data_IF_307903084810
#
_entry.id   IF_307903084810
#
_cell.length_a   1.000
_cell.length_b   1.000
_cell.length_c   1.000
_cell.angle_alpha   90.00
_cell.angle_beta   90.00
_cell.angle_gamma   90.00
#
_symmetry.space_group_name_H-M   'P 1'
#
loop_
_entity.id
_entity.type
_entity.pdbx_description
1 polymer ?
#
# COMPACT_ATOMS: atom_id res chain seq x y z
N UNK A 1 21.80 -32.96 23.99
CA UNK A 1 21.34 -33.69 23.16
C UNK A 1 22.37 -34.23 22.65
N UNK A 2 22.58 -35.54 22.92
CA UNK A 2 24.04 -36.21 22.65
C UNK A 2 25.04 -36.52 21.61
N UNK A 3 26.60 -35.86 22.17
CA UNK A 3 27.90 -36.05 21.05
C UNK A 3 28.03 -37.58 20.95
N UNK A 4 27.00 -38.22 19.96
CA UNK A 4 27.15 -39.55 19.47
C UNK A 4 28.07 -39.59 18.53
N UNK A 5 29.16 -39.71 18.59
CA UNK A 5 29.92 -40.87 17.48
C UNK A 5 30.80 -40.42 16.78
N UNK A 6 31.92 -40.55 17.54
CA UNK A 6 33.35 -40.91 17.16
C UNK A 6 33.56 -42.17 18.54
N UNK A 7 33.83 -43.00 18.34
CA UNK A 7 33.55 -43.95 19.25
C UNK A 7 34.40 -43.66 20.58
N UNK A 8 33.67 -44.30 21.62
CA UNK A 8 34.32 -43.91 23.13
C UNK A 8 35.09 -44.24 23.62
N UNK A 9 36.22 -43.44 23.94
CA UNK A 9 37.33 -43.85 23.92
C UNK A 9 37.96 -44.15 25.30
N UNK A 10 36.96 -45.25 26.09
CA UNK A 10 36.54 -45.64 27.36
C UNK A 10 37.51 -45.63 28.53
N UNK A 11 38.98 -46.17 27.67
CA UNK A 11 40.28 -46.30 28.45
C UNK A 11 41.28 -47.18 27.63
N UNK A 12 42.45 -46.23 27.80
CA UNK A 12 43.56 -46.67 27.65
C UNK A 12 44.31 -48.24 28.56
N UNK A 13 44.63 -49.24 27.98
CA UNK A 13 45.18 -50.44 28.59
C UNK A 13 46.52 -50.05 28.45
N UNK A 14 47.17 -49.96 29.80
CA UNK A 14 48.92 -49.95 30.09
C UNK A 14 49.26 -50.95 30.35
N UNK A 15 48.92 -52.28 29.91
CA UNK A 15 49.21 -53.68 29.86
C UNK A 15 48.55 -54.64 29.06
N UNK A 16 49.44 -55.53 28.16
CA UNK A 16 49.32 -56.63 27.44
C UNK A 16 47.76 -57.49 27.69
N UNK A 17 46.79 -57.53 27.42
CA UNK A 17 45.41 -58.51 27.91
C UNK A 17 45.83 -59.98 27.27
N UNK A 18 45.38 -60.89 27.79
CA UNK A 18 45.60 -62.27 27.03
C UNK A 18 44.16 -61.81 25.95
N UNK A 19 44.09 -62.84 24.75
CA UNK A 19 43.72 -62.34 24.10
C UNK A 19 43.88 -61.16 23.18
N UNK A 20 44.65 -60.64 22.97
CA UNK A 20 44.32 -59.28 22.12
C UNK A 20 45.37 -59.50 20.96
N UNK A 21 45.35 -58.85 19.83
CA UNK A 21 46.50 -58.63 19.23
C UNK A 21 48.21 -58.29 19.74
N UNK A 22 48.89 -59.71 19.61
CA UNK A 22 50.14 -59.32 19.87
C UNK A 22 50.95 -59.03 19.00
N UNK A 23 50.22 -57.69 18.23
CA UNK A 23 51.43 -56.64 17.72
C UNK A 23 51.04 -55.47 18.17
N UNK A 24 49.48 -54.84 18.19
CA UNK A 24 49.24 -53.89 18.76
C UNK A 24 48.88 -54.03 20.18
N UNK A 25 48.04 -55.14 20.74
CA UNK A 25 47.53 -54.96 21.72
C UNK A 25 45.92 -54.20 22.07
N UNK A 26 45.52 -53.83 21.16
CA UNK A 26 43.98 -53.98 21.56
C UNK A 26 43.29 -55.22 21.06
N UNK A 27 42.19 -55.46 21.98
CA UNK A 27 41.26 -56.70 21.48
C UNK A 27 40.21 -56.76 20.70
N UNK A 28 40.46 -55.81 19.70
CA UNK A 28 38.92 -55.36 18.71
C UNK A 28 39.21 -56.22 17.30
N UNK A 29 40.29 -56.71 17.12
CA UNK A 29 41.07 -57.30 15.91
C UNK A 29 41.82 -58.41 16.01
N UNK A 30 42.46 -59.39 15.17
CA UNK A 30 43.37 -60.29 15.34
C UNK A 30 44.80 -59.82 14.66
N UNK A 31 45.61 -60.57 15.07
CA UNK A 31 47.36 -59.68 14.69
C UNK A 31 47.36 -59.98 12.65
N UNK A 32 46.33 -60.36 12.60
CA UNK A 32 46.42 -60.36 10.82
C UNK A 32 45.88 -59.34 10.21
N UNK A 33 44.85 -58.69 10.85
CA UNK A 33 43.96 -57.70 10.51
C UNK A 33 44.35 -56.32 11.21
N UNK A 34 45.77 -56.43 11.80
CA UNK A 34 46.31 -55.19 12.81
C UNK A 34 46.83 -53.94 11.36
N UNK A 35 45.76 -52.84 11.75
CA UNK A 35 46.03 -51.89 11.56
C UNK A 35 47.33 -51.23 11.59
N UNK A 36 48.07 -51.04 12.72
CA UNK A 36 49.57 -50.89 12.88
C UNK A 36 50.32 -51.55 12.62
N UNK A 37 51.39 -51.23 12.06
CA UNK A 37 52.76 -51.58 10.98
C UNK A 37 52.96 -52.70 12.19
N UNK A 38 52.96 -54.21 11.03
CA UNK A 38 53.83 -55.42 11.82
C UNK A 38 55.22 -54.81 12.64
N UNK A 39 55.45 -55.10 13.82
CA UNK A 39 56.81 -54.73 14.76
C UNK A 39 57.36 -56.47 15.26
N UNK A 40 58.40 -55.75 14.97
CA UNK A 40 59.39 -56.96 14.99
C UNK A 40 59.12 -57.47 16.68
N UNK A 41 59.40 -56.96 17.87
CA UNK A 41 58.66 -56.82 19.19
C UNK A 41 57.35 -56.56 19.50
N UNK A 42 56.84 -57.24 19.34
CA UNK A 42 54.94 -57.08 19.24
C UNK A 42 54.48 -56.74 20.25
N UNK A 43 53.17 -56.04 21.27
CA UNK A 43 52.81 -55.60 22.32
C UNK A 43 53.05 -56.76 23.32
N UNK A 44 52.57 -57.78 22.81
CA UNK A 44 52.44 -58.94 23.85
C UNK A 44 54.13 -59.22 24.80
N UNK A 45 55.19 -59.09 24.24
CA UNK A 45 56.59 -59.47 24.74
C UNK A 45 56.75 -57.94 25.14
N UNK A 46 56.39 -56.94 24.82
CA UNK A 46 57.34 -55.61 25.24
C UNK A 46 56.15 -54.78 26.25
N UNK A 47 55.24 -55.08 26.54
CA UNK A 47 54.06 -54.24 27.20
C UNK A 47 53.95 -52.91 26.43
N UNK A 48 54.66 -52.09 25.64
CA UNK A 48 54.40 -50.82 25.23
C UNK A 48 53.78 -50.74 24.13
N UNK A 49 53.26 -49.49 24.14
CA UNK A 49 52.24 -48.43 22.97
C UNK A 49 51.22 -50.18 22.90
N UNK A 50 50.46 -50.05 23.81
CA UNK A 50 48.91 -50.72 23.78
C UNK A 50 47.94 -50.08 22.84
N UNK A 51 47.14 -50.45 21.72
CA UNK A 51 46.50 -49.36 21.05
C UNK A 51 44.70 -49.30 21.92
N UNK A 52 44.22 -47.98 21.35
CA UNK A 52 42.74 -48.09 22.07
C UNK A 52 41.70 -48.94 21.59
N UNK A 53 41.05 -49.52 22.52
CA UNK A 53 39.67 -50.05 21.74
C UNK A 53 38.85 -49.28 21.12
N UNK A 54 38.53 -49.77 19.52
CA UNK A 54 36.87 -48.38 18.91
C UNK A 54 36.31 -49.89 18.54
N UNK A 55 34.95 -49.75 19.09
CA UNK A 55 33.96 -51.03 18.60
C UNK A 55 33.03 -49.79 17.62
N UNK A 56 33.05 -50.64 16.81
CA UNK A 56 32.14 -50.07 15.57
C UNK A 56 30.35 -50.69 16.30
N UNK A 57 29.43 -49.92 15.92
CA UNK A 57 28.55 -49.56 16.41
C UNK A 57 27.55 -50.90 15.12
N UNK A 58 26.65 -51.65 15.25
CA UNK A 58 25.60 -52.26 14.47
C UNK A 58 25.33 -52.05 13.56
N UNK A 59 25.41 -52.29 12.67
CA UNK A 59 24.98 -51.86 10.90
C UNK A 59 24.01 -52.17 10.38
N UNK A 60 22.66 -52.13 11.45
CA UNK A 60 21.32 -52.04 11.02
C UNK A 60 20.74 -50.50 10.55
N UNK A 61 20.93 -50.13 9.40
CA UNK A 61 21.12 -48.61 8.93
C UNK A 61 20.15 -49.13 7.75
N UNK A 62 19.25 -47.53 7.22
CA UNK A 62 18.38 -47.76 6.00
C UNK A 62 19.67 -47.63 4.53
N UNK A 63 18.81 -48.10 3.61
CA UNK A 63 20.07 -48.10 2.11
C UNK A 63 20.52 -46.24 2.05
N UNK A 64 19.75 -45.53 2.17
CA UNK A 64 20.54 -44.33 2.51
C UNK A 64 21.26 -43.88 3.52
N UNK A 65 21.14 -43.93 5.04
CA UNK A 65 22.10 -44.09 6.07
C UNK A 65 23.29 -44.87 5.47
N UNK A 66 23.24 -45.79 4.66
CA UNK A 66 24.53 -46.55 4.17
C UNK A 66 25.60 -45.89 3.53
N UNK A 67 24.90 -45.57 2.49
CA UNK A 67 25.13 -44.76 1.59
C UNK A 67 25.88 -43.16 1.50
N UNK A 68 25.25 -42.48 2.22
CA UNK A 68 25.34 -41.00 2.89
C UNK A 68 26.65 -40.84 3.00
N UNK A 69 26.93 -39.83 1.61
CA UNK A 69 28.83 -39.56 1.46
C UNK A 69 28.50 -38.80 2.75
N UNK A 70 27.90 -38.35 3.70
CA UNK A 70 28.01 -37.26 4.74
C UNK A 70 28.17 -38.18 6.33
N UNK A 71 28.78 -39.29 6.09
CA UNK A 71 28.12 -39.89 7.37
C UNK A 71 29.82 -39.96 7.75
N UNK A 72 29.58 -39.56 9.03
CA UNK A 72 30.50 -38.62 10.02
C UNK A 72 31.24 -37.97 9.63
N UNK A 73 30.54 -36.90 8.79
CA UNK A 73 30.59 -35.64 8.94
C UNK A 73 30.53 -34.30 10.39
N UNK A 74 31.99 -33.79 10.55
CA UNK A 74 31.66 -32.94 11.63
C UNK A 74 31.38 -31.68 11.29
N UNK A 75 30.46 -31.41 11.99
CA UNK A 75 29.77 -30.17 11.54
C UNK A 75 30.70 -28.70 11.59
N UNK A 76 31.39 -29.08 12.84
CA UNK A 76 32.61 -27.59 12.75
C UNK A 76 33.41 -27.70 12.16
N UNK A 77 33.41 -28.59 10.79
CA UNK A 77 34.60 -28.13 9.75
C UNK A 77 33.81 -27.29 8.47
N UNK A 78 32.09 -27.24 8.85
CA UNK A 78 31.51 -26.59 7.71
C UNK A 78 32.31 -25.09 7.86
N UNK A 79 32.66 -24.58 9.69
CA UNK A 79 33.61 -23.14 9.38
C UNK A 79 34.90 -22.66 8.80
N UNK A 80 35.18 -23.62 8.19
CA UNK A 80 36.52 -23.45 6.86
C UNK A 80 35.78 -23.15 5.46
N UNK A 81 34.79 -23.72 5.32
CA UNK A 81 33.97 -22.72 3.88
C UNK A 81 33.29 -21.42 4.27
N UNK A 82 32.58 -21.41 5.77
CA UNK A 82 32.39 -19.89 6.12
C UNK A 82 33.62 -18.67 5.94
N UNK A 83 34.91 -19.29 6.50
CA UNK A 83 36.13 -18.57 6.36
C UNK A 83 36.77 -18.19 4.92
N UNK A 84 36.41 -19.40 4.24
CA UNK A 84 37.05 -19.20 2.69
C UNK A 84 36.36 -18.13 2.10
N UNK A 85 34.73 -18.28 2.24
CA UNK A 85 33.66 -16.95 1.42
C UNK A 85 33.65 -16.01 2.17
N UNK A 86 34.19 -15.74 3.12
CA UNK A 86 34.62 -14.23 4.36
C UNK A 86 36.10 -13.70 3.57
N UNK A 87 36.84 -15.01 3.21
CA UNK A 87 38.34 -14.08 2.31
C UNK A 87 37.52 -13.51 1.18
N UNK A 88 37.15 -14.28 0.31
CA UNK A 88 36.23 -13.47 -0.91
C UNK A 88 35.92 -12.37 -0.64
N UNK A 89 34.65 -12.51 -0.23
CA UNK A 89 34.00 -10.97 -0.24
C UNK A 89 34.98 -9.95 0.57
N UNK A 90 36.08 -10.16 1.25
CA UNK A 90 36.83 -8.99 1.38
C UNK A 90 37.42 -8.62 0.32
N UNK A 91 38.16 -9.98 -0.01
CA UNK A 91 38.64 -9.19 -1.38
C UNK A 91 38.67 -8.82 -2.60
N UNK A 92 36.55 -8.82 -2.78
CA UNK A 92 36.02 -8.32 -3.41
C UNK A 92 35.56 -6.54 -2.84
N UNK A 93 35.66 -6.68 -1.47
CA UNK A 93 35.60 -5.33 -1.14
C UNK A 93 36.52 -4.40 -1.54
N UNK A 94 38.14 -5.25 -0.99
CA UNK A 94 38.97 -4.45 -1.75
C UNK A 94 39.03 -3.73 -3.03
N UNK A 95 39.00 -4.24 -4.12
CA UNK A 95 38.96 -4.22 -5.06
C UNK A 95 38.01 -3.28 -5.77
N UNK A 96 36.28 -3.43 -4.96
CA UNK A 96 35.70 -2.11 -5.26
C UNK A 96 35.54 -0.83 -4.69
N UNK A 97 36.59 -0.94 -2.94
CA UNK A 97 37.69 0.33 -2.48
C UNK A 97 38.48 0.95 -3.80
N UNK A 98 39.36 -0.08 -4.26
CA UNK A 98 40.37 0.25 -5.28
C UNK A 98 39.76 1.02 -6.44
N UNK A 99 38.81 0.56 -7.25
CA UNK A 99 37.84 0.60 -7.99
C UNK A 99 37.08 2.14 -8.07
N UNK A 100 36.54 2.47 -6.51
CA UNK A 100 36.20 3.71 -6.58
C UNK A 100 37.30 4.67 -6.24
N UNK A 101 38.05 4.69 -5.68
CA UNK A 101 39.73 5.60 -5.44
C UNK A 101 40.26 5.71 -6.95
N UNK A 102 40.11 4.68 -7.90
CA UNK A 102 40.87 5.06 -9.20
C UNK A 102 39.94 6.37 -9.86
N UNK A 103 38.60 6.05 -9.77
CA UNK A 103 37.53 6.38 -10.23
C UNK A 103 37.41 7.94 -9.87
N UNK A 104 37.72 8.51 -8.26
CA UNK A 104 37.23 9.26 -7.62
C UNK A 104 38.85 10.44 -7.79
N UNK A 105 40.00 9.76 -8.21
CA UNK A 105 41.43 9.89 -8.56
C UNK A 105 41.20 10.80 -10.12
N UNK A 106 40.53 9.78 -11.31
CA UNK A 106 40.17 10.29 -12.37
C UNK A 106 38.83 10.90 -12.58
N UNK A 107 38.15 11.18 -11.64
CA UNK A 107 37.33 12.74 -11.78
C UNK A 107 37.76 13.72 -10.70
N UNK A 108 38.99 13.80 -10.21
CA UNK A 108 39.47 14.98 -9.50
C UNK A 108 40.79 15.23 -10.94
N UNK A 109 41.42 14.49 -11.05
CA UNK A 109 41.92 14.95 -12.42
C UNK A 109 41.19 15.61 -13.45
N UNK A 110 40.11 15.32 -14.05
CA UNK A 110 39.50 15.77 -15.21
C UNK A 110 38.83 17.25 -14.44
N UNK A 111 38.49 17.28 -13.21
CA UNK A 111 38.20 18.62 -12.67
C UNK A 111 39.52 19.76 -12.33
N UNK A 112 40.76 18.93 -12.38
CA UNK A 112 41.65 20.00 -11.82
C UNK A 112 42.21 20.48 -13.75
N UNK A 113 42.08 19.48 -14.57
CA UNK A 113 42.39 20.11 -16.09
C UNK A 113 41.48 20.95 -16.83
N UNK A 114 39.58 20.73 -15.99
CA UNK A 114 38.80 22.03 -16.53
C UNK A 114 39.17 23.38 -15.96
N UNK A 115 39.65 23.26 -14.62
CA UNK A 115 40.08 24.29 -13.86
C UNK A 115 41.35 25.06 -14.27
N UNK A 116 42.30 24.42 -14.65
CA UNK A 116 43.57 24.73 -15.73
C UNK A 116 42.98 25.81 -16.75
N UNK A 117 42.45 24.76 -18.02
CA UNK A 117 41.59 25.22 -18.84
C UNK A 117 40.90 26.56 -18.34
N UNK A 118 40.03 26.80 -17.54
CA UNK A 118 39.51 28.14 -17.49
C UNK A 118 40.85 29.44 -16.69
N UNK A 119 41.79 28.70 -16.18
CA UNK A 119 42.79 29.61 -15.55
C UNK A 119 43.27 30.56 -16.67
N UNK A 120 43.42 29.35 -18.08
CA UNK A 120 44.30 29.82 -19.10
C UNK A 120 43.45 30.65 -20.18
N UNK A 121 42.21 30.10 -19.91
CA UNK A 121 41.34 31.33 -20.60
C UNK A 121 41.22 32.89 -20.12
N UNK A 122 40.97 32.98 -19.12
CA UNK A 122 41.27 34.18 -18.44
C UNK A 122 42.31 34.87 -18.35
N UNK A 123 43.92 34.41 -18.45
CA UNK A 123 45.03 34.66 -18.44
C UNK A 123 44.67 35.45 -20.19
N UNK A 124 44.41 34.79 -21.19
CA UNK A 124 44.55 34.89 -22.19
C UNK A 124 43.54 36.18 -22.79
N UNK A 125 42.03 36.36 -22.26
CA UNK A 125 41.26 37.75 -22.01
C UNK A 125 41.95 38.87 -21.32
N UNK A 126 42.80 38.14 -20.38
CA UNK A 126 43.73 39.80 -19.81
C UNK A 126 44.48 40.22 -20.68
N UNK A 127 45.54 39.65 -21.22
CA UNK A 127 46.00 40.04 -22.28
C UNK A 127 45.59 40.46 -23.42
N UNK A 128 44.26 40.02 -24.26
CA UNK A 128 44.02 40.74 -25.28
C UNK A 128 43.02 42.00 -24.74
N UNK A 129 43.34 42.01 -23.27
CA UNK A 129 42.37 43.61 -22.97
C UNK A 129 43.39 44.37 -22.83
N UNK A 130 44.42 44.06 -22.26
CA UNK A 130 46.07 45.28 -22.31
C UNK A 130 46.83 45.57 -23.80
N UNK A 131 46.49 44.57 -24.56
CA UNK A 131 47.08 45.32 -26.13
C UNK A 131 45.85 45.64 -26.65
N UNK A 132 44.92 46.34 -25.88
CA UNK A 132 43.96 47.40 -25.86
C UNK A 132 43.87 48.09 -25.47
N UNK A 133 44.76 49.01 -25.29
CA UNK A 133 44.84 50.58 -24.57
C UNK A 133 45.15 51.70 -25.51
N UNK A 134 44.71 51.68 -26.73
CA UNK A 134 44.88 52.87 -27.81
C UNK A 134 43.94 53.11 -28.32
N UNK A 135 43.13 54.16 -28.13
CA UNK A 135 42.12 54.31 -29.04
C UNK A 135 40.20 53.97 -29.20
N UNK A 136 39.51 54.83 -28.50
CA UNK A 136 38.48 55.46 -28.95
C UNK A 136 36.74 54.65 -28.77
N UNK A 137 36.19 55.43 -28.00
CA UNK A 137 34.83 54.66 -27.30
C UNK A 137 33.92 54.33 -28.28
N UNK A 138 33.34 53.09 -28.43
CA UNK A 138 31.77 52.81 -28.65
C UNK A 138 31.39 51.61 -28.10
N UNK A 139 30.23 51.78 -27.38
CA UNK A 139 29.52 51.06 -26.47
C UNK A 139 29.19 50.10 -27.75
N UNK A 140 29.01 48.71 -27.57
CA UNK A 140 27.92 47.70 -28.06
C UNK A 140 28.23 46.77 -26.97
N UNK A 141 27.42 46.60 -26.42
CA UNK A 141 26.79 45.58 -25.37
C UNK A 141 27.13 44.12 -26.55
N UNK A 142 27.45 43.59 -26.64
CA UNK A 142 27.22 42.77 -26.90
C UNK A 142 27.68 41.46 -25.75
N UNK A 143 26.87 41.36 -24.99
CA UNK A 143 26.59 40.51 -24.02
C UNK A 143 26.14 39.22 -24.63
N UNK A 144 27.06 38.32 -25.46
CA UNK A 144 26.81 37.11 -25.27
C UNK A 144 27.68 36.07 -24.94
N UNK A 145 28.49 36.22 -24.04
CA UNK A 145 28.83 35.51 -22.88
C UNK A 145 28.04 34.38 -22.81
N UNK A 146 27.46 33.61 -22.81
CA UNK A 146 26.66 32.54 -22.69
C UNK A 146 27.26 31.34 -22.46
N UNK A 147 28.82 31.66 -21.88
CA UNK A 147 29.08 30.30 -21.38
C UNK A 147 28.31 29.11 -20.73
N UNK A 148 27.18 28.85 -21.22
CA UNK A 148 26.70 27.63 -21.35
C UNK A 148 27.35 26.38 -21.60
N UNK A 149 28.87 26.40 -21.08
CA UNK A 149 29.49 25.04 -20.76
C UNK A 149 28.50 24.10 -19.64
N UNK A 150 27.55 24.06 -20.10
CA UNK A 150 26.14 23.14 -19.15
C UNK A 150 26.87 21.68 -19.88
N UNK A 151 28.06 21.33 -19.04
CA UNK A 151 28.72 20.29 -19.12
C UNK A 151 27.17 19.55 -17.97
N UNK A 152 26.12 19.16 -19.22
CA UNK A 152 25.21 18.01 -18.43
C UNK A 152 25.83 16.35 -18.88
N UNK A 153 26.73 16.34 -18.10
CA UNK A 153 27.28 14.85 -17.73
C UNK A 153 27.40 14.52 -16.80
N UNK A 154 26.98 15.47 -15.62
CA UNK A 154 26.67 15.25 -14.24
C UNK A 154 25.60 14.88 -13.55
N UNK A 155 24.23 14.84 -14.08
CA UNK A 155 22.96 14.54 -13.28
C UNK A 155 22.94 13.26 -13.41
N UNK A 156 23.80 12.00 -14.04
CA UNK A 156 23.51 10.46 -14.17
C UNK A 156 24.14 10.13 -14.38
N UNK A 157 25.00 10.23 -12.97
CA UNK A 157 26.19 9.31 -12.39
C UNK A 157 26.42 9.28 -11.25
N UNK A 158 25.23 9.84 -10.11
CA UNK A 158 25.32 9.59 -8.57
C UNK A 158 24.34 8.21 -7.91
N UNK A 159 23.59 7.87 -9.31
CA UNK A 159 22.78 6.24 -9.59
C UNK A 159 23.82 5.25 -9.84
N UNK A 160 24.68 5.72 -10.10
CA UNK A 160 25.99 4.40 -9.84
C UNK A 160 26.87 3.97 -9.25
N UNK A 161 26.60 4.96 -7.92
CA UNK A 161 26.99 4.53 -6.86
C UNK A 161 25.88 4.09 -5.64
N UNK A 162 24.53 3.66 -6.34
CA UNK A 162 23.45 2.87 -5.57
C UNK A 162 23.91 1.28 -5.24
N UNK A 163 24.53 1.24 -4.16
CA UNK A 163 24.71 -0.72 -3.51
C UNK A 163 23.93 -1.24 -3.64
N UNK A 164 23.52 -1.81 -4.92
CA UNK A 164 22.71 -3.07 -4.81
C UNK A 164 23.80 -4.31 -5.07
N UNK A 165 23.98 -4.71 -4.10
CA UNK A 165 24.96 -6.07 -3.56
C UNK A 165 24.89 -7.22 -4.43
N UNK A 166 23.99 -7.06 -5.53
CA UNK A 166 23.77 -7.97 -6.23
C UNK A 166 25.01 -8.48 -7.44
N UNK A 167 25.72 -9.58 -7.50
CA UNK A 167 26.59 -10.32 -8.47
C UNK A 167 25.20 -10.35 -9.80
N UNK A 168 25.22 -8.57 -10.47
CA UNK A 168 24.57 -8.96 -11.49
C UNK A 168 25.82 -9.26 -12.43
N UNK A 169 25.45 -10.47 -13.09
CA UNK A 169 26.12 -10.63 -14.30
C UNK A 169 25.25 -9.78 -15.55
N UNK A 170 26.33 -8.52 -15.71
CA UNK A 170 25.55 -7.96 -16.94
C UNK A 170 25.65 -8.90 -18.47
N UNK A 171 24.51 -9.55 -18.45
CA UNK A 171 24.03 -10.10 -19.73
C UNK A 171 23.47 -9.41 -20.60
N UNK A 172 23.38 -8.97 -22.02
CA UNK A 172 23.02 -8.18 -23.04
C UNK A 172 21.31 -8.24 -22.92
N UNK A 173 20.66 -7.34 -23.22
CA UNK A 173 19.22 -7.26 -22.94
C UNK A 173 18.67 -7.75 -24.11
N UNK A 174 19.23 -8.64 -25.18
CA UNK A 174 19.25 -8.85 -26.58
C UNK A 174 19.13 -10.51 -26.64
N UNK A 175 20.06 -10.83 -25.45
CA UNK A 175 19.99 -12.36 -25.39
C UNK A 175 19.28 -12.61 -24.12
N UNK A 176 18.30 -12.05 -23.42
CA UNK A 176 17.29 -12.08 -22.43
C UNK A 176 16.07 -12.81 -22.79
N UNK A 177 16.32 -14.05 -23.17
CA UNK A 177 15.01 -14.53 -22.80
C UNK A 177 14.52 -14.80 -21.53
N UNK A 178 13.84 -13.82 -21.11
CA UNK A 178 13.51 -13.94 -19.71
C UNK A 178 12.35 -14.24 -20.08
N UNK A 179 12.02 -15.80 -19.59
CA UNK A 179 11.18 -16.63 -18.54
C UNK A 179 11.07 -15.67 -17.16
N UNK A 180 10.53 -14.40 -17.34
CA UNK A 180 9.74 -14.05 -16.09
C UNK A 180 8.98 -14.69 -15.33
N UNK A 181 9.44 -14.92 -13.97
CA UNK A 181 8.53 -15.41 -13.56
C UNK A 181 7.30 -14.71 -12.93
N UNK A 182 5.93 -15.48 -13.47
CA UNK A 182 4.68 -14.91 -13.87
C UNK A 182 3.92 -14.42 -12.39
N UNK A 183 4.47 -15.22 -11.43
CA UNK A 183 4.59 -15.35 -10.15
C UNK A 183 4.62 -13.16 -9.43
N UNK A 184 3.94 -12.64 -9.01
CA UNK A 184 4.12 -11.64 -8.50
C UNK A 184 4.58 -11.98 -7.17
N UNK A 185 5.77 -10.97 -6.63
CA UNK A 185 6.51 -11.20 -5.74
C UNK A 185 5.65 -10.89 -4.43
N UNK A 186 5.20 -9.59 -4.57
CA UNK A 186 4.16 -8.25 -3.51
C UNK A 186 3.24 -9.18 -2.97
N UNK A 187 2.68 -10.00 -3.82
CA UNK A 187 1.30 -11.03 -3.64
C UNK A 187 1.84 -11.98 -2.76
N UNK A 188 1.68 -11.59 -1.67
CA UNK A 188 1.66 -13.47 -0.77
C UNK A 188 0.72 -14.40 -0.64
N UNK A 189 0.78 -15.49 -0.86
CA UNK A 189 0.13 -16.59 -0.93
C UNK A 189 -0.76 -16.49 0.02
N UNK A 190 -1.89 -17.04 -0.12
CA UNK A 190 -3.19 -17.16 1.14
C UNK A 190 -2.59 -18.48 2.41
N UNK A 191 -1.68 -19.06 2.14
CA UNK A 191 -1.00 -20.34 3.17
C UNK A 191 0.22 -19.83 4.13
N UNK A 192 0.53 -18.58 3.36
CA UNK A 192 1.79 -18.31 3.94
C UNK A 192 1.62 -17.21 5.17
N UNK A 193 0.41 -16.51 5.15
CA UNK A 193 -0.30 -15.57 5.55
C UNK A 193 -0.11 -15.97 7.33
N UNK A 194 -0.49 -17.16 7.43
CA UNK A 194 -0.10 -17.95 8.78
C UNK A 194 0.24 -19.28 9.03
N UNK A 195 1.50 -19.36 9.20
CA UNK A 195 2.26 -20.65 9.05
C UNK A 195 2.07 -21.70 10.13
N UNK A 196 1.17 -21.25 11.86
CA UNK A 196 0.89 -22.13 11.84
C UNK A 196 -0.31 -23.13 11.53
N UNK A 197 0.28 -24.74 11.62
CA UNK A 197 -0.76 -25.68 11.32
C UNK A 197 -1.89 -25.75 11.52
N UNK A 198 -2.30 -25.06 12.66
CA UNK A 198 -4.09 -24.79 13.17
C UNK A 198 -4.05 -23.47 12.74
N UNK A 199 -3.97 -22.64 12.09
CA UNK A 199 -4.70 -21.80 11.46
C UNK A 199 -5.63 -21.97 10.47
N UNK A 200 -6.39 -21.25 9.45
CA UNK A 200 -7.55 -21.37 8.86
C UNK A 200 -6.79 -22.57 7.36
N UNK A 201 -7.45 -23.44 7.07
CA UNK A 201 -7.51 -24.31 5.81
C UNK A 201 -7.56 -23.81 4.70
N UNK A 202 -6.39 -24.06 3.63
CA UNK A 202 -5.87 -23.46 2.55
C UNK A 202 -6.19 -24.97 1.49
N UNK A 203 -7.46 -24.82 0.90
CA UNK A 203 -7.40 -26.26 -0.06
C UNK A 203 -6.46 -25.89 -1.21
N UNK A 204 -5.31 -26.81 -2.03
CA UNK A 204 -3.85 -26.67 -2.43
C UNK A 204 -5.32 -26.77 -4.45
N UNK A 205 -6.39 -27.41 -4.35
CA UNK A 205 -7.08 -27.94 -5.33
C UNK A 205 -7.86 -26.78 -6.10
N UNK A 206 -8.65 -26.15 -5.38
CA UNK A 206 -9.55 -25.36 -5.73
C UNK A 206 -8.34 -23.49 -5.05
N UNK A 207 -7.61 -23.58 -4.69
CA UNK A 207 -6.94 -22.44 -4.68
C UNK A 207 -7.58 -21.86 -3.18
N UNK A 208 -8.77 -21.90 -2.55
CA UNK A 208 -9.37 -21.49 -1.61
C UNK A 208 -9.04 -21.88 -0.32
N UNK A 209 -9.07 -20.30 0.40
CA UNK A 209 -9.10 -20.19 2.27
C UNK A 209 -10.52 -20.16 2.62
N UNK A 210 -11.33 -20.94 3.23
CA UNK A 210 -12.59 -20.17 3.69
C UNK A 210 -12.22 -19.34 4.96
N UNK A 211 -11.77 -19.67 6.13
CA UNK A 211 -11.63 -18.96 6.84
C UNK A 211 -10.97 -17.77 7.01
N UNK A 212 -10.78 -16.87 8.32
CA UNK A 212 -9.44 -15.71 7.75
C UNK A 212 -8.38 -16.63 9.03
N UNK A 213 -6.82 -16.79 8.46
CA UNK A 213 -5.84 -16.69 9.01
C UNK A 213 -5.11 -16.61 10.23
N UNK A 214 -5.62 -14.82 10.33
CA UNK A 214 -5.61 -14.48 11.72
C UNK A 214 -7.44 -14.06 12.25
N UNK A 215 -8.01 -14.72 13.05
CA UNK A 215 -9.13 -14.25 13.77
C UNK A 215 -9.06 -13.46 14.99
N UNK A 216 -8.00 -13.49 15.50
CA UNK A 216 -7.37 -12.44 16.55
C UNK A 216 -7.49 -10.39 16.24
N UNK A 217 -7.25 -10.40 14.95
CA UNK A 217 -6.81 -8.89 14.16
C UNK A 217 -8.04 -8.34 14.05
N UNK A 218 -8.16 -7.21 14.02
CA UNK A 218 -9.25 -6.22 13.45
C UNK A 218 -9.86 -6.71 11.77
N UNK A 219 -10.82 -6.39 11.47
CA UNK A 219 -11.13 -6.86 9.65
C UNK A 219 -10.20 -5.89 9.17
N UNK A 220 -10.35 -4.55 9.79
CA UNK A 220 -10.09 -3.33 8.75
C UNK A 220 -8.09 -3.27 8.81
N UNK A 221 -7.95 -4.02 9.27
CA UNK A 221 -5.92 -3.98 9.41
C UNK A 221 -5.79 -4.94 8.64
N UNK A 222 -6.45 -6.17 8.40
CA UNK A 222 -6.00 -7.61 7.54
C UNK A 222 -6.27 -7.02 5.99
N UNK A 223 -5.00 -7.04 5.31
CA UNK A 223 -4.93 -6.93 4.09
C UNK A 223 -6.03 -8.64 3.17
N UNK A 224 -6.33 -9.45 4.30
CA UNK A 224 -6.99 -10.66 3.85
C UNK A 224 -7.93 -11.45 5.01
N UNK A 225 -9.44 -11.13 4.94
CA UNK A 225 -9.82 -11.84 5.95
C UNK A 225 -11.06 -12.89 5.68
N UNK A 226 -10.54 -13.79 4.74
CA UNK A 226 -11.10 -15.11 4.35
C UNK A 226 -11.85 -14.48 3.36
N UNK A 227 -11.93 -15.88 2.29
CA UNK A 227 -13.18 -16.09 1.42
C UNK A 227 -14.68 -15.90 1.77
N UNK A 228 -14.95 -16.52 2.82
CA UNK A 228 -16.39 -16.36 2.98
C UNK A 228 -16.89 -14.97 3.71
N UNK A 229 -15.96 -14.06 4.41
CA UNK A 229 -15.79 -12.27 4.26
C UNK A 229 -16.50 -11.87 3.08
N UNK A 230 -15.87 -12.07 1.99
CA UNK A 230 -15.45 -11.48 0.63
C UNK A 230 -16.47 -11.88 0.12
N UNK A 231 -17.31 -13.42 -0.03
CA UNK A 231 -18.30 -13.88 -0.40
C UNK A 231 -19.88 -13.54 -0.01
N UNK A 232 -19.86 -12.61 1.18
CA UNK A 232 -20.87 -12.38 1.60
C UNK A 232 -20.86 -10.70 1.23
N UNK A 233 -19.90 -10.24 1.26
CA UNK A 233 -20.03 -8.50 1.15
C UNK A 233 -20.31 -7.93 -0.19
N UNK A 234 -20.53 -6.58 -0.52
CA UNK A 234 -20.97 -6.40 -1.56
C UNK A 234 -22.14 -6.10 -2.27
N UNK A 235 -22.51 -6.44 -3.35
CA UNK A 235 -24.15 -6.54 -3.82
C UNK A 235 -25.11 -7.74 -4.01
N UNK A 236 -24.18 -8.97 -3.13
CA UNK A 236 -24.74 -10.05 -2.94
C UNK A 236 -25.91 -10.25 -2.11
N UNK A 237 -26.06 -9.03 -0.98
CA UNK A 237 -26.80 -8.98 -0.22
C UNK A 237 -28.29 -8.21 -0.68
N UNK A 238 -27.74 -7.76 -1.48
CA UNK A 238 -29.49 -6.69 -2.27
C UNK A 238 -29.89 -7.91 -3.25
N UNK A 239 -28.88 -8.18 -3.75
CA UNK A 239 -29.45 -9.95 -4.58
C UNK A 239 -30.25 -10.70 -3.97
N UNK A 240 -29.55 -11.06 -2.91
CA UNK A 240 -30.03 -11.82 -1.80
C UNK A 240 -31.77 -11.56 -1.24
N UNK A 241 -31.67 -10.33 -0.98
CA UNK A 241 -32.78 -9.43 -0.76
C UNK A 241 -33.96 -9.58 -1.25
N UNK A 242 -33.56 -9.21 -2.78
CA UNK A 242 -34.67 -8.91 -4.01
C UNK A 242 -34.94 -10.67 -4.55
N UNK A 243 -33.88 -11.48 -4.09
CA UNK A 243 -34.59 -13.30 -4.57
C UNK A 243 -35.76 -13.36 -3.34
N UNK A 244 -35.70 -12.56 -2.05
CA UNK A 244 -36.71 -13.47 -1.10
C UNK A 244 -37.75 -12.06 -1.54
N UNK A 245 -37.63 -11.08 -1.53
CA UNK A 245 -39.16 -10.19 -2.37
C UNK A 245 -39.51 -11.57 -3.62
N UNK A 246 -38.90 -11.49 -4.20
CA UNK A 246 -39.43 -12.51 -5.49
C UNK A 246 -40.16 -13.96 -4.95
N UNK A 247 -39.54 -14.55 -3.91
CA UNK A 247 -40.33 -15.61 -3.39
C UNK A 247 -41.79 -15.36 -2.23
N UNK A 248 -41.50 -14.18 -1.59
CA UNK A 248 -42.84 -13.87 -1.05
C UNK A 248 -43.83 -13.65 -2.18
N UNK A 249 -43.22 -12.63 -3.48
CA UNK A 249 -44.39 -12.28 -3.95
C UNK A 249 -44.82 -13.43 -4.68
N UNK A 250 -44.33 -14.32 -4.89
CA UNK A 250 -44.78 -15.49 -5.63
C UNK A 250 -45.65 -16.64 -5.07
N UNK A 251 -45.48 -16.29 -3.74
CA UNK A 251 -45.72 -17.19 -2.67
C UNK A 251 -47.48 -16.17 -2.15
N UNK A 252 -47.40 -15.31 -2.55
CA UNK A 252 -49.06 -13.96 -2.36
C UNK A 252 -49.71 -14.47 -3.96
N UNK A 253 -49.48 -15.36 -4.58
CA UNK A 253 -49.74 -15.76 -6.06
C UNK A 253 -49.92 -14.32 -7.39
N UNK A 254 -48.87 -13.88 -7.27
CA UNK A 254 -47.75 -12.35 -8.26
C UNK A 254 -46.80 -13.21 -9.12
N UNK A 255 -46.81 -14.11 -9.88
CA UNK A 255 -46.48 -14.69 -10.67
C UNK A 255 -45.42 -13.97 -11.62
N UNK A 256 -45.81 -12.46 -11.98
CA UNK A 256 -45.00 -11.83 -12.62
C UNK A 256 -43.55 -10.90 -12.23
N UNK A 257 -43.27 -11.55 -10.85
CA UNK A 257 -41.86 -10.74 -10.01
C UNK A 257 -41.18 -12.53 -10.18
N UNK A 258 -39.85 -12.64 -11.27
CA UNK A 258 -39.00 -13.49 -10.99
C UNK A 258 -37.78 -12.94 -11.74
N UNK A 259 -37.03 -13.55 -10.29
CA UNK A 259 -35.52 -12.42 -10.74
C UNK A 259 -34.45 -13.18 -11.70
N UNK A 260 -34.90 -14.22 -12.54
CA UNK A 260 -34.01 -14.09 -13.24
C UNK A 260 -34.67 -14.42 -14.56
N UNK A 261 -36.01 -14.71 -14.92
CA UNK A 261 -36.99 -14.25 -15.94
C UNK A 261 -37.22 -12.93 -16.66
N UNK A 262 -37.81 -11.92 -15.05
CA UNK A 262 -37.72 -10.63 -15.62
C UNK A 262 -37.40 -9.81 -14.71
N UNK A 263 -35.77 -10.08 -14.74
CA UNK A 263 -35.24 -9.13 -13.41
C UNK A 263 -34.91 -7.88 -13.13
N UNK A 264 -35.44 -7.09 -14.28
CA UNK A 264 -35.22 -5.44 -14.37
C UNK A 264 -36.87 -5.30 -13.94
N UNK A 265 -37.93 -6.07 -14.33
CA UNK A 265 -39.72 -5.73 -14.02
C UNK A 265 -39.16 -5.96 -11.79
N UNK A 266 -38.65 -7.31 -11.73
CA UNK A 266 -38.40 -7.70 -10.08
C UNK A 266 -37.66 -6.20 -9.44
N UNK A 267 -36.82 -5.97 -10.09
CA UNK A 267 -35.97 -5.07 -9.50
C UNK A 267 -37.41 -3.27 -9.00
N UNK A 268 -37.89 -3.22 -10.61
CA UNK A 268 -38.52 -2.00 -10.05
C UNK A 268 -39.81 -2.37 -8.90
N UNK A 269 -40.11 -3.13 -8.81
CA UNK A 269 -41.38 -3.51 -8.17
C UNK A 269 -40.76 -3.95 -6.57
N UNK A 270 -39.46 -4.42 -6.40
CA UNK A 270 -38.34 -4.21 -5.52
C UNK A 270 -37.93 -2.68 -4.62
N UNK A 271 -37.60 -1.77 -5.85
CA UNK A 271 -37.89 -0.05 -5.23
C UNK A 271 -38.85 0.36 -4.94
N UNK A 272 -39.83 0.49 -5.79
CA UNK A 272 -41.79 0.39 -5.17
C UNK A 272 -42.07 -0.04 -4.00
N UNK A 273 -41.89 -1.44 -3.69
CA UNK A 273 -41.83 -1.32 -2.50
C UNK A 273 -41.20 -1.13 -1.41
N UNK A 274 -39.16 -0.57 -1.57
CA UNK A 274 -38.75 0.06 -0.30
C UNK A 274 -39.46 1.25 -0.20
N UNK A 275 -39.80 2.03 -1.35
CA UNK A 275 -40.01 3.59 -1.48
C UNK A 275 -41.81 3.32 -0.48
N UNK A 276 -42.81 2.50 -0.78
CA UNK A 276 -43.49 2.02 -0.21
C UNK A 276 -43.36 2.04 1.28
N UNK A 277 -42.04 0.75 1.98
CA UNK A 277 -41.96 0.99 3.30
C UNK A 277 -41.26 1.80 4.04
N UNK A 278 -40.53 2.61 3.44
CA UNK A 278 -40.28 3.79 4.04
C UNK A 278 -41.10 4.82 3.92
N UNK A 279 -42.33 5.18 3.34
CA UNK A 279 -43.66 5.96 3.00
C UNK A 279 -44.27 5.20 4.58
N UNK A 280 -44.78 3.99 5.07
CA UNK A 280 -45.18 3.74 5.76
C UNK A 280 -44.05 4.10 7.51
N UNK A 281 -43.21 3.45 7.42
CA UNK A 281 -42.64 3.56 8.19
C UNK A 281 -42.39 5.12 8.83
N UNK A 282 -42.42 6.09 7.87
CA UNK A 282 -42.78 7.73 7.88
C UNK A 282 -43.96 8.24 8.66
N UNK A 283 -45.19 7.32 8.37
CA UNK A 283 -46.79 7.69 8.41
C UNK A 283 -46.67 6.69 10.15
N UNK A 284 -45.84 6.06 10.18
CA UNK A 284 -46.19 5.12 11.43
C UNK A 284 -45.36 6.14 12.51
N UNK A 285 -44.02 6.60 12.33
CA UNK A 285 -43.55 7.00 13.00
C UNK A 285 -44.16 8.67 13.17
N UNK A 286 -44.88 9.39 12.09
CA UNK A 286 -45.70 10.53 12.64
C UNK A 286 -47.28 9.88 13.47
N UNK A 287 -47.21 8.76 13.22
CA UNK A 287 -48.41 8.12 13.89
C UNK A 287 -48.35 8.34 15.61
N UNK A 288 -47.00 8.03 15.74
CA UNK A 288 -46.78 7.66 17.48
C UNK A 288 -46.51 9.13 17.74
N UNK A 289 -45.77 10.13 16.57
CA UNK A 289 -45.42 11.06 17.04
C UNK A 289 -47.04 12.03 17.66
N UNK A 290 -48.01 12.10 16.70
CA UNK A 290 -48.70 12.49 17.55
C UNK A 290 -50.27 11.72 18.82
N UNK A 291 -49.73 10.51 18.59
CA UNK A 291 -50.35 10.03 20.17
C UNK A 291 -49.58 10.20 21.14
N UNK A 292 -48.18 10.74 20.71
CA UNK A 292 -47.43 10.26 22.31
C UNK A 292 -47.11 11.93 22.74
N UNK A 293 -47.17 12.63 21.63
CA UNK A 293 -46.19 14.09 21.60
C UNK A 293 -44.99 14.00 21.02
N UNK A 294 -43.77 14.99 21.39
CA UNK A 294 -42.61 15.12 21.17
C UNK A 294 -41.65 15.83 19.96
N UNK A 295 -42.64 16.51 19.29
CA UNK A 295 -42.10 17.44 18.36
C UNK A 295 -41.07 17.99 18.68
N UNK A 296 -41.35 18.74 20.07
CA UNK A 296 -40.19 19.89 20.70
C UNK A 296 -38.87 19.36 20.67
N UNK A 297 -38.66 17.70 20.80
CA UNK A 297 -37.22 17.24 21.12
C UNK A 297 -36.66 16.76 19.97
N UNK A 298 -37.52 16.50 19.15
CA UNK A 298 -37.10 15.91 17.57
C UNK A 298 -36.19 17.05 16.99
N UNK A 299 -36.36 18.35 16.80
CA UNK A 299 -36.17 19.72 16.41
C UNK A 299 -34.87 19.84 17.18
N UNK A 300 -33.39 19.15 16.56
CA UNK A 300 -32.39 19.53 16.86
C UNK A 300 -32.47 20.82 17.51
N UNK A 301 -31.64 21.49 18.83
CA UNK A 301 -31.10 23.10 18.93
C UNK A 301 -30.01 23.26 17.69
N UNK A 302 -30.27 24.61 16.63
CA UNK A 302 -29.29 25.38 16.26
C UNK A 302 -27.42 24.84 16.58
N UNK A 303 -27.22 24.32 15.83
CA UNK A 303 -25.54 23.65 16.40
C UNK A 303 -24.88 24.62 17.34
N UNK A 304 -25.07 25.68 17.22
CA UNK A 304 -24.21 27.09 17.98
C UNK A 304 -25.00 26.85 19.80
N UNK A 305 -26.02 26.40 19.58
CA UNK A 305 -26.89 25.97 21.09
C UNK A 305 -26.20 24.27 21.28
N UNK A 306 -25.86 23.55 20.81
CA UNK A 306 -25.33 22.32 21.32
C UNK A 306 -23.90 22.57 21.74
N UNK A 307 -23.49 22.83 20.76
CA UNK A 307 -21.81 23.30 21.44
C UNK A 307 -21.43 24.27 22.45
N UNK A 308 -22.55 25.26 23.12
CA UNK A 308 -21.97 26.01 24.04
C UNK A 308 -21.09 27.11 23.80
N UNK A 309 -20.71 26.82 22.42
CA UNK A 309 -19.93 28.03 21.48
C UNK A 309 -20.17 29.11 20.71
N UNK A 310 -20.26 30.29 21.26
CA UNK A 310 -20.74 31.86 20.57
C UNK A 310 -19.72 32.12 19.19
N UNK A 311 -18.65 31.59 18.78
CA UNK A 311 -17.70 31.57 18.14
C UNK A 311 -17.68 30.47 17.32
N UNK A 312 -18.01 30.62 15.90
CA UNK A 312 -17.77 30.11 14.60
C UNK A 312 -16.02 30.30 13.68
N UNK A 313 -15.97 28.95 13.95
CA UNK A 313 -14.37 29.29 13.41
C UNK A 313 -14.52 29.83 11.87
N UNK A 314 -13.55 30.73 11.58
CA UNK A 314 -13.60 31.09 10.36
C UNK A 314 -11.73 30.83 10.06
N UNK A 315 -11.20 30.40 8.81
CA UNK A 315 -10.22 30.06 8.34
C UNK A 315 -9.98 31.12 7.05
N UNK A 316 -9.35 31.82 7.05
CA UNK A 316 -9.08 32.93 5.75
C UNK A 316 -7.47 32.31 5.00
N UNK A 317 -7.51 32.15 3.99
CA UNK A 317 -6.59 32.08 2.91
C UNK A 317 -5.41 33.51 3.26
N UNK A 318 -4.41 33.27 2.70
CA UNK A 318 -3.40 34.43 2.93
C UNK A 318 -4.19 35.63 1.98
N UNK A 319 -4.58 35.47 1.16
CA UNK A 319 -5.29 36.53 0.20
C UNK A 319 -6.46 36.93 0.85
N UNK A 320 -6.97 36.32 2.66
CA UNK A 320 -8.20 37.23 2.93
C UNK A 320 -9.60 36.27 2.44
N UNK A 321 -9.40 35.59 1.66
CA UNK A 321 -10.66 34.61 1.08
C UNK A 321 -10.83 33.42 2.42
N UNK A 322 -12.50 33.15 2.55
CA UNK A 322 -12.85 32.14 3.51
C UNK A 322 -12.96 31.03 3.10
N UNK A 323 -12.21 30.06 3.38
CA UNK A 323 -11.92 28.77 3.12
C UNK A 323 -12.86 27.43 4.01
N UNK A 324 -12.76 27.90 5.02
CA UNK A 324 -14.14 27.29 6.22
C UNK A 324 -14.64 28.23 7.35
N UNK A 325 -15.78 28.01 7.80
CA UNK A 325 -16.65 28.19 8.48
C UNK A 325 -17.96 29.20 7.97
N UNK A 326 -17.62 29.94 6.93
CA UNK A 326 -18.67 30.46 6.74
C UNK A 326 -19.83 30.02 5.34
N UNK A 327 -20.82 29.87 5.21
CA UNK A 327 -21.79 29.38 4.46
C UNK A 327 -21.45 30.75 3.65
N UNK A 328 -21.09 30.31 2.00
CA UNK A 328 -21.49 32.07 1.16
C UNK A 328 -22.67 32.26 1.32
N UNK A 329 -22.29 33.58 1.57
CA UNK A 329 -23.71 34.89 1.30
C UNK A 329 -24.15 34.66 -0.23
N UNK A 330 -25.34 34.50 0.02
CA UNK A 330 -25.84 34.76 -1.62
C UNK A 330 -25.51 36.07 -2.06
N UNK A 331 -24.81 36.14 -3.46
CA UNK A 331 -24.21 37.57 -3.56
C UNK A 331 -25.67 38.30 -3.95
N UNK A 332 -25.64 39.63 -3.46
CA UNK A 332 -26.80 40.76 -3.84
C UNK A 332 -26.48 41.54 -3.96
N UNK A 333 -26.82 41.70 -5.37
CA UNK A 333 -27.02 42.96 -6.67
C UNK A 333 -26.46 44.25 -5.98
N UNK A 334 -25.70 45.48 -6.93
CA UNK A 334 -25.28 47.04 -6.37
C UNK A 334 -26.94 47.41 -5.68
N UNK A 335 -27.79 46.79 -6.12
CA UNK A 335 -29.40 47.58 -5.95
C UNK A 335 -30.21 46.93 -4.99
N UNK A 336 -30.71 47.76 -3.76
CA UNK A 336 -31.43 47.07 -2.42
C UNK A 336 -32.63 46.21 -3.31
N UNK A 337 -31.98 44.79 -3.15
CA UNK A 337 -32.91 43.82 -3.47
C UNK A 337 -34.50 43.80 -2.42
N UNK A 338 -35.80 42.61 -2.81
CA UNK A 338 -36.74 42.91 -1.98
C UNK A 338 -36.84 44.06 -0.92
N UNK A 339 -37.11 45.25 -1.78
CA UNK A 339 -38.04 46.44 -0.91
C UNK A 339 -39.40 45.97 -1.13
N UNK A 340 -40.01 45.82 -0.09
CA UNK A 340 -41.45 45.52 0.20
C UNK A 340 -42.08 46.50 0.94
N UNK A 341 -42.54 47.76 -0.17
CA UNK A 341 -43.10 48.76 0.11
C UNK A 341 -44.98 48.34 0.97
N UNK A 342 -45.39 49.33 1.82
CA UNK A 342 -46.74 48.79 2.13
C UNK A 342 -46.99 47.66 2.39
N UNK A 343 -46.59 46.84 3.04
CA UNK A 343 -46.86 45.29 3.26
C UNK A 343 -46.41 44.50 2.49
N UNK A 344 -46.63 44.50 0.90
CA UNK A 344 -46.30 43.99 0.04
C UNK A 344 -45.56 42.60 0.05
N UNK A 345 -45.90 41.49 -0.12
CA UNK A 345 -44.91 40.17 -0.34
C UNK A 345 -44.38 40.07 -1.45
N UNK A 346 -44.33 41.03 -2.65
CA UNK A 346 -43.19 41.07 -4.06
C UNK A 346 -43.03 42.41 -4.38
N UNK A 347 -41.92 42.67 -4.90
CA UNK A 347 -41.58 44.19 -4.95
C UNK A 347 -42.55 44.51 -6.81
N UNK A 348 -42.15 46.08 -6.40
CA UNK A 348 -42.76 46.73 -7.16
C UNK A 348 -42.29 46.25 -8.44
N UNK A 349 -43.06 46.00 -9.80
CA UNK A 349 -42.49 45.12 -11.03
C UNK A 349 -42.51 44.10 -10.91
N UNK A 350 -42.41 42.88 -10.05
CA UNK A 350 -42.75 41.20 -9.92
C UNK A 350 -44.01 41.15 -11.06
N UNK A 351 -45.00 42.29 -11.51
CA UNK A 351 -45.97 41.77 -11.97
C UNK A 351 -46.22 42.90 -13.49
N UNK A 352 -47.03 42.57 -14.78
CA UNK A 352 -46.81 42.96 -15.83
C UNK A 352 -48.39 42.80 -16.41
N UNK A 353 -49.14 43.89 -16.88
CA UNK A 353 -50.21 43.90 -17.61
C UNK A 353 -50.90 45.28 -18.42
N UNK A 354 -51.22 44.79 -19.30
CA UNK A 354 -51.97 46.01 -20.34
C UNK A 354 -51.13 47.27 -20.48
N UNK A 355 -49.32 47.02 -20.71
CA UNK A 355 -48.55 48.07 -20.45
C UNK A 355 -48.50 49.37 -19.05
N UNK A 356 -48.95 48.08 -18.01
CA UNK A 356 -48.28 48.83 -16.41
C UNK A 356 -47.84 47.87 -15.64
N UNK A 357 -46.68 48.26 -15.12
CA UNK A 357 -45.86 47.40 -14.40
C UNK A 357 -47.12 47.42 -12.63
N UNK A 358 -46.90 46.38 -12.13
CA UNK A 358 -47.58 46.15 -10.94
C UNK A 358 -47.07 44.94 -9.86
N UNK A 359 -47.38 44.96 -8.71
CA UNK A 359 -47.45 44.05 -7.74
C UNK A 359 -47.96 42.59 -7.86
N UNK A 360 -46.87 41.38 -7.40
CA UNK A 360 -47.68 40.20 -7.70
C UNK A 360 -48.43 39.58 -6.82
N UNK A 361 -48.26 39.83 -5.63
CA UNK A 361 -48.85 39.46 -4.74
C UNK A 361 -50.60 39.80 -4.53
N UNK A 362 -50.99 41.59 -5.15
CA UNK A 362 -52.15 41.30 -4.95
C UNK A 362 -52.83 41.97 -6.52
N UNK A 363 -52.08 41.83 -7.41
CA UNK A 363 -52.12 42.43 -8.93
C UNK A 363 -52.44 43.89 -8.97
N UNK A 364 -52.63 44.41 -7.85
CA UNK A 364 -52.45 45.93 -8.19
C UNK A 364 -51.31 46.68 -8.80
N UNK A 365 -52.13 47.48 -9.98
CA UNK A 365 -51.17 47.92 -10.80
C UNK A 365 -50.79 49.32 -10.46
N UNK A 366 -51.24 50.33 -9.06
CA UNK A 366 -50.94 51.18 -8.61
C UNK A 366 -49.68 51.08 -7.20
N UNK A 367 -48.52 52.43 -7.83
CA UNK A 367 -47.11 52.47 -7.23
C UNK A 367 -48.00 52.70 -5.72
N UNK A 368 -47.10 51.82 -4.63
CA UNK A 368 -47.35 52.34 -3.11
C UNK A 368 -48.92 52.31 -2.53
N UNK A 369 -49.26 51.58 -3.43
CA UNK A 369 -50.96 51.04 -2.79
C UNK A 369 -50.37 49.82 -1.86
N UNK A 370 -51.50 50.11 -0.44
CA UNK A 370 -51.59 48.86 0.15
C UNK A 370 -52.24 48.00 -0.17
N UNK A 371 -51.11 46.54 0.42
CA UNK A 371 -51.15 45.41 -0.55
C UNK A 371 -52.44 45.01 0.03
N UNK A 372 -53.83 44.68 -0.65
CA UNK A 372 -54.67 43.92 -0.33
C UNK A 372 -54.99 42.21 -0.61
N UNK A 373 -53.84 41.57 -0.27
CA UNK A 373 -53.65 40.31 -0.59
C UNK A 373 -54.35 39.43 -1.14
N UNK A 374 -54.79 38.37 -0.93
CA UNK A 374 -55.65 37.56 -1.67
C UNK A 374 -56.99 37.73 -2.44
N UNK A 375 -57.53 39.09 -1.36
CA UNK A 375 -58.76 39.20 -2.07
C UNK A 375 -58.70 40.25 -3.25
N UNK A 376 -57.97 41.12 -3.15
CA UNK A 376 -57.36 42.00 -4.36
C UNK A 376 -56.58 41.18 -5.61
N UNK A 377 -56.35 39.83 -5.40
CA UNK A 377 -55.98 39.10 -6.61
C UNK A 377 -57.19 38.15 -7.11
N UNK A 378 -57.89 38.26 -6.81
CA UNK A 378 -59.59 37.39 -6.50
C UNK A 378 -60.31 38.82 -7.16
N UNK A 379 -60.45 39.44 -7.04
CA UNK A 379 -61.00 40.62 -8.04
C UNK A 379 -60.50 41.04 -8.92
N UNK A 380 -59.19 41.32 -9.17
CA UNK A 380 -58.32 41.28 -10.16
C UNK A 380 -58.54 40.24 -11.56
N UNK A 381 -58.96 39.06 -10.41
CA UNK A 381 -59.00 37.64 -11.46
C UNK A 381 -60.28 37.84 -12.49
N UNK A 382 -60.98 38.32 -11.36
CA UNK A 382 -62.86 38.49 -12.07
C UNK A 382 -62.97 39.09 -12.76
N UNK A 383 -62.35 41.18 -12.59
CA UNK A 383 -62.67 41.67 -13.83
C UNK A 383 -61.58 41.34 -15.11
N UNK A 384 -61.35 40.68 -14.65
CA UNK A 384 -60.20 39.84 -15.88
C UNK A 384 -60.93 38.67 -17.33
N UNK A 385 -61.90 38.17 -16.02
CA UNK A 385 -62.78 36.96 -16.76
C UNK A 385 -63.97 38.39 -17.71
N UNK A 386 -64.56 39.10 -17.00
CA UNK A 386 -65.37 39.74 -17.56
C UNK A 386 -64.95 40.36 -18.38
N UNK A 387 -63.66 41.35 -18.97
CA UNK A 387 -63.24 41.62 -20.02
C UNK A 387 -62.82 40.76 -20.97
N UNK A 388 -62.47 39.41 -20.78
CA UNK A 388 -63.13 38.63 -22.09
C UNK A 388 -63.77 37.84 -22.37
N UNK A 389 -64.82 38.08 -21.87
CA UNK A 389 -66.53 37.42 -21.98
C UNK A 389 -67.41 38.65 -22.81
N UNK A 390 -67.07 40.06 -22.42
CA UNK A 390 -67.19 41.23 -23.32
C UNK A 390 -66.32 41.42 -24.24
#
# INVERSE_FOLDING_TARGET
MSSDLVGRRDFKPKKFRKGACENCGAMSHKTRDCCERPRKRGAKLTNKCVADEVYNESNNQSYDAKRDRWKGYDPRRYKQVIDFYNKVENARRKKKEKELDEQMKRKALKKKEKLKKRAERRLRKKQAKKDKDDDDDSDSDSDSDSDSDSDDESENEDTELKDDGQVIQKRDARTRTTVRNLRIREDTAKYLLNLNVKSAHYDPKTRSMRANPHPEKDPSELAYAGDNFVRSSGEVNKVKALEFFAFQRNEGGDDAVHLQAAPSQAELHFQAEQKRRMQLANNHRRSVLDKYGGTKHLKAPPKELLLAQSENYVEYSEDGKVIKGHEAAIPKSKYVEDVYDNNHTAVWGSFWRDGKWGYKCCLSTVRNSYCTGATGRAIAMSKEKRKRDD
#
